data_IF_854231977202
#
_entry.id   IF_854231977202
#
_cell.length_a   1.000
_cell.length_b   1.000
_cell.length_c   1.000
_cell.angle_alpha   90.00
_cell.angle_beta   90.00
_cell.angle_gamma   90.00
#
_symmetry.space_group_name_H-M   'P 1'
#
loop_
_entity.id
_entity.type
_entity.pdbx_description
1 polymer ?
#
# COMPACT_ATOMS: atom_id res chain seq x y z
N UNK A 1 -2.83 15.74 -13.72
CA UNK A 1 -3.77 14.63 -13.46
C UNK A 1 -3.44 13.42 -12.84
N UNK A 2 -3.86 13.09 -11.75
CA UNK A 2 -3.29 11.64 -10.70
C UNK A 2 -3.72 10.78 -11.14
N UNK A 3 -4.34 10.46 -12.37
CA UNK A 3 -4.36 9.63 -13.10
C UNK A 3 -3.07 8.65 -14.38
N UNK A 4 -1.73 9.57 -14.29
CA UNK A 4 -0.76 9.43 -15.09
C UNK A 4 0.59 9.04 -14.23
N UNK A 5 0.32 8.97 -12.58
CA UNK A 5 1.32 8.89 -11.77
C UNK A 5 0.83 7.77 -10.50
N UNK A 6 2.39 7.16 -9.93
CA UNK A 6 2.16 6.55 -9.05
C UNK A 6 2.62 7.02 -7.68
N UNK A 7 2.53 7.44 -6.90
CA UNK A 7 3.65 7.58 -5.42
C UNK A 7 4.41 6.35 -5.17
N UNK A 8 5.74 7.33 -5.35
CA UNK A 8 6.49 6.11 -4.84
C UNK A 8 7.21 6.17 -3.69
N UNK A 9 7.44 5.37 -2.62
CA UNK A 9 7.49 5.88 -1.22
C UNK A 9 9.11 4.60 -1.27
N UNK A 10 9.50 3.59 -1.07
CA UNK A 10 10.71 2.30 -0.75
C UNK A 10 10.47 1.84 -1.75
N UNK A 11 9.45 1.74 -2.70
CA UNK A 11 9.47 0.85 -4.23
C UNK A 11 9.38 -0.83 -4.26
N UNK A 12 9.77 -0.99 -3.18
CA UNK A 12 9.56 -2.70 -3.34
C UNK A 12 8.45 -3.50 -3.37
N UNK A 13 7.43 -2.76 -3.48
CA UNK A 13 6.08 -3.73 -3.59
C UNK A 13 6.11 -3.03 -5.19
N UNK A 14 5.80 -1.61 -5.16
CA UNK A 14 5.22 -1.22 -6.24
C UNK A 14 5.87 -1.42 -7.64
N UNK A 15 7.67 -0.89 -7.24
CA UNK A 15 8.58 -1.22 -8.64
C UNK A 15 8.38 -3.16 -9.31
N UNK A 16 8.12 -4.06 -8.27
CA UNK A 16 8.04 -5.28 -8.87
C UNK A 16 7.05 -5.22 -9.58
N UNK A 17 5.20 -4.69 -9.34
CA UNK A 17 4.41 -4.43 -9.79
C UNK A 17 4.60 -4.12 -11.16
N UNK A 18 5.36 -2.71 -11.51
CA UNK A 18 5.93 -2.49 -12.45
C UNK A 18 6.35 -3.09 -13.57
N UNK A 19 7.41 -4.19 -12.94
CA UNK A 19 8.15 -5.10 -14.19
C UNK A 19 6.81 -6.48 -14.36
N UNK A 20 6.24 -6.70 -13.42
CA UNK A 20 4.84 -7.73 -13.89
C UNK A 20 3.84 -6.96 -14.72
N UNK A 21 4.30 -5.80 -15.13
CA UNK A 21 3.39 -4.76 -15.56
C UNK A 21 1.26 -5.01 -15.26
N UNK A 22 1.78 -5.07 -13.40
CA UNK A 22 0.55 -4.13 -12.95
C UNK A 22 0.44 -3.36 -12.34
N UNK A 23 1.20 -2.57 -12.64
CA UNK A 23 1.13 -1.04 -12.71
C UNK A 23 2.07 -0.64 -13.82
N UNK A 24 1.29 0.08 -14.89
CA UNK A 24 1.52 0.54 -15.93
C UNK A 24 1.59 2.22 -16.26
N UNK A 25 1.29 3.31 -15.45
CA UNK A 25 1.14 4.27 -15.24
C UNK A 25 2.65 4.91 -16.00
N UNK A 26 2.59 6.11 -16.57
CA UNK A 26 4.00 6.60 -17.65
C UNK A 26 4.72 7.01 -16.96
N UNK A 27 3.84 7.69 -15.10
CA UNK A 27 5.16 8.41 -14.13
C UNK A 27 4.90 7.92 -13.01
N UNK A 28 6.19 7.83 -11.83
CA UNK A 28 6.36 7.83 -10.72
C UNK A 28 6.60 9.14 -10.06
N UNK A 29 6.20 9.50 -8.79
CA UNK A 29 6.22 10.58 -7.86
C UNK A 29 7.09 10.01 -6.73
N UNK A 30 8.40 10.32 -6.35
CA UNK A 30 9.27 10.09 -5.30
C UNK A 30 8.90 10.98 -4.01
N UNK A 31 8.64 10.27 -2.88
CA UNK A 31 8.04 10.86 -1.60
C UNK A 31 9.61 11.77 -1.02
N UNK A 32 10.45 10.76 -1.35
CA UNK A 32 11.97 11.03 -0.45
C UNK A 32 12.47 12.54 -0.99
N UNK A 33 12.09 13.51 -1.53
CA UNK A 33 12.30 15.04 -1.27
C UNK A 33 11.47 15.79 -0.33
N UNK A 34 10.45 15.40 0.22
CA UNK A 34 9.33 16.06 1.14
C UNK A 34 10.52 15.85 2.83
N UNK A 35 10.68 17.10 3.16
CA UNK A 35 11.23 17.44 4.51
C UNK A 35 10.33 16.57 5.87
N UNK A 36 10.87 16.29 6.61
CA UNK A 36 10.19 15.69 7.75
C UNK A 36 8.84 14.49 7.81
N UNK A 37 9.18 14.07 6.90
CA UNK A 37 8.14 12.66 6.51
C UNK A 37 9.21 11.38 6.72
N UNK A 38 9.97 11.34 7.39
CA UNK A 38 10.96 9.98 7.55
C UNK A 38 10.91 9.96 9.11
N UNK A 39 10.61 11.05 9.76
CA UNK A 39 10.62 10.73 11.63
C UNK A 39 10.15 9.76 11.98
N UNK A 40 10.62 9.30 13.29
CA UNK A 40 10.41 8.10 13.97
C UNK A 40 10.28 9.20 15.71
N UNK A 41 9.04 8.69 16.33
CA UNK A 41 8.82 8.67 18.20
C UNK A 41 7.92 7.83 18.51
N UNK A 42 7.89 8.02 19.85
CA UNK A 42 6.83 7.16 20.07
C UNK A 42 5.69 7.20 19.81
N UNK A 43 5.44 8.03 19.37
CA UNK A 43 3.55 9.43 19.36
C UNK A 43 3.47 9.42 17.79
N UNK A 44 4.53 9.70 16.77
CA UNK A 44 4.66 10.16 15.45
C UNK A 44 5.54 9.34 14.60
N UNK A 45 5.07 8.91 13.73
CA UNK A 45 5.86 8.03 13.19
C UNK A 45 5.57 8.51 11.49
N UNK A 46 6.61 9.20 10.63
CA UNK A 46 6.14 9.38 9.16
C UNK A 46 6.30 8.14 8.24
N UNK A 47 5.57 8.50 7.11
CA UNK A 47 5.27 7.50 6.12
C UNK A 47 6.30 6.98 5.36
N UNK A 48 7.85 7.90 5.63
CA UNK A 48 8.67 7.34 4.76
C UNK A 48 9.59 7.03 6.12
N UNK A 49 9.41 6.88 6.97
CA UNK A 49 9.70 5.58 7.90
C UNK A 49 10.56 4.90 7.56
N UNK A 50 11.52 4.04 7.67
CA UNK A 50 11.85 2.75 6.89
C UNK A 50 11.79 2.19 8.39
N UNK A 51 11.26 0.68 7.30
CA UNK A 51 10.65 -0.19 8.34
C UNK A 51 12.12 -0.78 9.26
N UNK A 52 13.14 -0.77 8.73
CA UNK A 52 15.10 -0.89 9.77
C UNK A 52 14.47 -0.23 10.68
N UNK A 53 14.50 1.38 10.85
CA UNK A 53 14.47 2.11 11.96
C UNK A 53 13.45 2.12 12.73
N UNK A 54 12.14 1.22 12.73
CA UNK A 54 11.27 0.87 13.68
C UNK A 54 11.92 -0.38 14.60
N UNK A 55 12.47 -1.16 14.01
CA UNK A 55 12.94 -2.35 14.60
C UNK A 55 13.83 -2.33 15.68
N UNK A 56 14.77 -1.15 15.74
CA UNK A 56 15.38 -0.81 17.07
C UNK A 56 14.96 0.58 17.93
N UNK A 57 14.16 1.08 17.17
CA UNK A 57 13.67 2.57 17.14
C UNK A 57 12.67 2.84 18.36
N UNK A 58 12.64 4.45 19.06
CA UNK A 58 11.91 4.85 20.01
C UNK A 58 10.35 4.82 19.64
N UNK A 59 10.06 3.44 19.75
CA UNK A 59 8.71 2.99 19.41
C UNK A 59 7.76 2.05 20.23
N UNK A 60 6.34 2.00 20.13
CA UNK A 60 5.84 0.80 20.85
C UNK A 60 6.42 -0.30 20.78
N UNK A 61 6.92 -1.34 21.40
CA UNK A 61 7.59 -2.66 21.43
C UNK A 61 6.58 -3.46 20.32
N UNK A 62 5.58 -3.39 19.84
CA UNK A 62 4.89 -4.17 19.18
C UNK A 62 5.23 -4.02 17.69
N UNK A 63 5.16 -2.45 17.64
CA UNK A 63 5.33 -1.62 15.85
C UNK A 63 6.82 -2.41 15.61
N UNK A 64 8.06 -2.00 16.71
CA UNK A 64 8.97 -3.11 16.74
C UNK A 64 9.27 -4.53 16.16
N UNK A 65 8.65 -5.13 16.94
CA UNK A 65 7.96 -6.55 16.10
C UNK A 65 7.76 -6.61 15.18
N UNK A 66 6.66 -6.07 14.63
CA UNK A 66 6.18 -6.37 13.50
C UNK A 66 6.45 -5.91 12.34
N UNK A 67 7.84 -5.01 12.53
CA UNK A 67 8.77 -3.99 11.80
C UNK A 67 9.30 -4.93 11.30
N UNK A 68 10.14 -5.92 12.06
CA UNK A 68 11.05 -6.77 12.52
C UNK A 68 10.60 -8.47 11.60
N UNK A 69 9.27 -8.14 11.70
CA UNK A 69 8.86 -9.88 11.45
C UNK A 69 8.83 -9.51 9.57
N UNK A 70 8.53 -8.15 8.87
CA UNK A 70 8.31 -7.74 7.63
C UNK A 70 9.55 -8.36 6.38
N UNK A 71 9.31 -9.28 5.90
CA UNK A 71 10.25 -9.45 4.25
C UNK A 71 11.57 -9.63 5.00
N UNK A 72 12.81 -9.41 4.49
CA UNK A 72 13.69 -9.60 4.95
C UNK A 72 14.36 -7.85 5.46
N UNK A 73 15.70 -8.36 5.99
CA UNK A 73 16.69 -7.31 6.55
C UNK A 73 16.96 -6.23 5.43
N UNK A 74 17.24 -6.82 4.29
CA UNK A 74 17.65 -5.94 2.91
C UNK A 74 15.77 -5.04 2.52
N UNK A 75 15.00 -5.95 2.50
CA UNK A 75 13.92 -4.73 2.32
C UNK A 75 13.54 -4.09 2.95
N UNK A 76 13.57 -4.43 4.44
CA UNK A 76 12.91 -3.39 5.28
C UNK A 76 14.27 -2.27 5.53
N UNK A 77 15.30 -2.37 4.59
CA UNK A 77 16.56 -1.15 4.42
C UNK A 77 15.40 -0.09 3.41
N UNK A 78 14.66 -0.39 2.45
CA UNK A 78 13.84 0.34 1.86
C UNK A 78 12.39 0.23 1.83
N UNK A 79 12.21 -0.92 2.00
CA UNK A 79 10.60 -0.36 2.40
C UNK A 79 10.33 0.56 3.67
N UNK A 80 8.80 0.91 3.81
CA UNK A 80 8.42 2.44 4.58
C UNK A 80 7.67 2.07 5.25
N UNK A 81 7.11 2.46 6.10
CA UNK A 81 5.57 2.65 6.96
C UNK A 81 4.60 2.58 6.30
N UNK A 82 4.73 4.16 5.33
CA UNK A 82 3.74 4.53 4.60
C UNK A 82 3.60 3.72 3.44
N UNK A 83 4.65 2.74 2.83
CA UNK A 83 4.40 1.93 1.82
C UNK A 83 3.89 0.76 2.25
N UNK A 84 3.95 0.07 3.42
CA UNK A 84 3.25 -0.27 4.18
C UNK A 84 2.22 -0.83 4.22
N UNK A 85 1.67 0.72 4.64
CA UNK A 85 -0.02 0.83 4.92
C UNK A 85 -0.51 0.64 3.42
N UNK A 86 -0.02 1.47 2.24
CA UNK A 86 -0.56 1.44 1.47
C UNK A 86 -0.45 0.51 0.46
N UNK A 87 0.17 -0.80 0.37
CA UNK A 87 0.11 -2.30 -0.27
C UNK A 87 -0.81 -2.60 -1.16
N UNK A 88 -0.79 -2.86 -2.34
CA UNK A 88 -1.65 -3.21 -3.01
C UNK A 88 -2.34 -4.84 -2.42
N UNK A 89 -3.65 -5.18 -3.06
CA UNK A 89 -4.20 -5.96 -2.30
C UNK A 89 -3.72 -7.13 -2.97
N UNK A 90 -3.40 -8.40 -2.83
CA UNK A 90 -3.22 -9.39 -2.83
C UNK A 90 -3.93 -10.40 -3.33
N UNK A 91 -3.67 -11.42 -4.65
CA UNK A 91 -4.38 -12.63 -5.29
C UNK A 91 -3.72 -13.29 -6.22
N UNK A 92 -3.93 -14.60 -6.02
CA UNK A 92 -3.13 -15.78 -7.05
C UNK A 92 -3.77 -15.26 -8.27
N UNK A 93 -4.81 -14.87 -8.85
CA UNK A 93 -4.80 -14.73 -10.12
C UNK A 93 -4.96 -12.89 -10.16
N UNK A 94 -4.51 -12.44 -9.88
CA UNK A 94 -4.10 -10.88 -10.43
C UNK A 94 -2.33 -10.38 -9.87
N UNK A 95 -1.86 -11.07 -9.20
CA UNK A 95 -0.31 -10.90 -8.89
C UNK A 95 0.83 -11.89 -9.91
N UNK A 96 0.31 -11.74 -11.42
CA UNK A 96 0.97 -12.63 -12.08
C UNK A 96 1.73 -12.07 -12.91
N UNK A 97 2.81 -12.60 -14.25
CA UNK A 97 2.57 -11.50 -15.50
C UNK A 97 1.65 -11.21 -16.20
N UNK A 98 1.98 -9.93 -17.28
CA UNK A 98 0.85 -9.73 -18.13
C UNK A 98 0.20 -10.76 -19.34
N UNK A 99 1.26 -11.65 -19.68
CA UNK A 99 0.70 -12.54 -20.75
C UNK A 99 -0.17 -14.12 -19.80
N UNK A 100 0.17 -14.36 -18.47
CA UNK A 100 -0.53 -14.92 -17.68
C UNK A 100 -1.48 -14.82 -17.06
N UNK A 101 -1.70 -13.34 -17.03
CA UNK A 101 -3.21 -12.73 -16.55
C UNK A 101 -4.05 -12.58 -18.22
N UNK A 102 -3.91 -12.49 -19.44
CA UNK A 102 -4.30 -12.57 -20.81
C UNK A 102 -4.67 -14.15 -20.93
N UNK A 103 -3.66 -15.02 -20.62
CA UNK A 103 -3.91 -16.19 -21.06
C UNK A 103 -5.45 -16.80 -20.28
N UNK A 104 -5.77 -16.38 -19.15
CA UNK A 104 -7.02 -16.73 -17.98
C UNK A 104 -7.99 -15.66 -18.60
N UNK A 105 -8.03 -14.90 -20.00
CA UNK A 105 -8.70 -13.41 -20.07
C UNK A 105 -8.96 -12.64 -18.76
N UNK A 106 -8.09 -12.10 -18.02
CA UNK A 106 -8.45 -11.65 -17.17
C UNK A 106 -8.73 -11.78 -15.87
N UNK A 107 -9.04 -10.87 -15.03
CA UNK A 107 -10.25 -10.70 -13.83
C UNK A 107 -10.76 -9.46 -13.98
N UNK A 108 -11.84 -9.19 -13.24
CA UNK A 108 -12.58 -7.85 -13.01
C UNK A 108 -11.88 -6.43 -12.37
N UNK A 109 -10.49 -6.95 -11.53
CA UNK A 109 -9.60 -6.21 -11.13
C UNK A 109 -8.60 -5.70 -12.16
N UNK A 110 -8.74 -6.51 -13.03
CA UNK A 110 -6.75 -5.93 -14.30
C UNK A 110 -6.98 -4.60 -14.67
N UNK A 111 -6.04 -4.41 -14.58
CA UNK A 111 -5.82 -2.52 -15.64
C UNK A 111 -6.60 -2.62 -16.96
N UNK A 112 -6.55 -3.47 -17.36
CA UNK A 112 -7.06 -3.38 -18.95
C UNK A 112 -8.58 -3.50 -18.98
N UNK A 113 -9.33 -3.81 -17.84
CA UNK A 113 -10.69 -3.52 -17.72
C UNK A 113 -11.87 -4.87 -18.89
N UNK A 114 -10.77 -5.74 -19.14
CA UNK A 114 -11.45 -6.52 -19.97
C UNK A 114 -11.95 -7.88 -19.30
N UNK A 115 -11.32 -8.14 -17.87
CA UNK A 115 -11.84 -9.26 -16.91
C UNK A 115 -13.36 -8.93 -16.72
N UNK A 116 -14.00 -9.68 -16.85
CA UNK A 116 -15.63 -9.60 -16.55
C UNK A 116 -16.20 -10.28 -14.81
N UNK A 117 -14.93 -11.02 -14.71
CA UNK A 117 -15.73 -11.75 -13.48
C UNK A 117 -14.52 -12.05 -12.49
N UNK A 118 -14.94 -12.29 -11.29
CA UNK A 118 -13.86 -12.78 -10.31
C UNK A 118 -13.09 -14.34 -10.60
N UNK A 119 -12.37 -14.42 -10.56
CA UNK A 119 -11.11 -16.08 -10.86
C UNK A 119 -11.65 -16.53 -9.36
N UNK A 120 -11.68 -15.95 -8.52
CA UNK A 120 -11.63 -16.61 -6.95
C UNK A 120 -12.86 -16.84 -6.91
N UNK A 121 -14.16 -15.88 -6.83
CA UNK A 121 -15.58 -16.16 -6.68
C UNK A 121 -16.45 -16.02 -8.08
N UNK A 122 -16.40 -16.78 -8.77
CA UNK A 122 -17.18 -16.38 -10.25
C UNK A 122 -18.98 -16.42 -9.43
N UNK A 123 -19.45 -15.11 -10.12
CA UNK A 123 -20.39 -14.88 -10.21
C UNK A 123 -20.81 -13.84 -9.48
N UNK A 124 -19.81 -13.45 -8.61
CA UNK A 124 -19.71 -12.54 -7.86
C UNK A 124 -19.18 -11.29 -7.85
N UNK A 125 -19.85 -10.24 -9.05
CA UNK A 125 -18.93 -9.03 -9.71
C UNK A 125 -18.84 -7.68 -8.72
N UNK A 126 -19.32 -7.80 -7.62
CA UNK A 126 -19.33 -6.51 -7.26
C UNK A 126 -18.16 -5.86 -6.09
N UNK A 127 -17.40 -6.46 -5.66
CA UNK A 127 -16.22 -6.52 -4.87
C UNK A 127 -15.19 -7.39 -5.13
N UNK A 128 -14.03 -6.86 -5.19
CA UNK A 128 -12.55 -7.75 -5.44
C UNK A 128 -12.50 -8.35 -4.03
N UNK A 129 -12.08 -9.79 -3.58
CA UNK A 129 -11.88 -10.75 -2.24
C UNK A 129 -9.88 -10.58 -2.47
N UNK A 130 -9.62 -9.89 -3.25
CA UNK A 130 -8.17 -9.19 -2.88
C UNK A 130 -7.97 -8.75 -1.63
N UNK A 131 -6.93 -9.75 -1.14
CA UNK A 131 -6.59 -9.26 0.22
C UNK A 131 -5.60 -8.37 0.98
N UNK A 132 -5.43 -7.37 1.48
CA UNK A 132 -4.55 -6.62 2.07
C UNK A 132 -3.21 -7.59 2.95
N UNK A 133 -2.20 -7.55 2.34
CA UNK A 133 -1.13 -8.12 3.08
C UNK A 133 0.23 -7.18 3.82
N UNK A 134 0.01 -6.37 4.60
CA UNK A 134 0.73 -5.51 4.93
C UNK A 134 0.78 -6.32 6.58
N UNK A 135 1.62 -6.26 7.24
CA UNK A 135 1.89 -6.89 8.56
C UNK A 135 1.30 -5.66 9.53
N UNK A 136 1.83 -4.18 9.80
CA UNK A 136 2.20 -3.24 10.84
C UNK A 136 0.13 -2.81 10.97
N UNK A 137 -0.14 -2.70 9.79
CA UNK A 137 -1.46 -2.21 10.15
C UNK A 137 -2.79 -2.85 11.12
N UNK A 138 -2.38 -4.40 11.69
CA UNK A 138 -3.29 -4.84 12.07
C UNK A 138 -2.72 -4.36 13.70
N UNK A 139 -1.62 -4.22 13.89
CA UNK A 139 -0.85 -3.71 15.00
C UNK A 139 -1.04 -2.23 15.33
N UNK A 140 -1.07 -1.56 14.37
CA UNK A 140 -1.28 -0.35 14.52
C UNK A 140 -2.92 0.49 14.58
N UNK A 141 -3.75 -0.89 14.29
CA UNK A 141 -5.52 -0.74 14.59
C UNK A 141 -5.60 -1.19 15.90
N UNK A 142 -4.93 -1.78 16.96
CA UNK A 142 -5.24 -2.38 17.97
C UNK A 142 -4.34 -1.17 18.97
N UNK A 143 -3.13 -0.52 18.35
CA UNK A 143 -3.02 0.67 19.37
C UNK A 143 -3.81 1.68 19.08
N UNK A 144 -5.17 1.88 18.44
CA UNK A 144 -5.93 2.69 18.12
C UNK A 144 -5.33 3.77 17.17
N UNK A 145 -4.18 3.62 16.28
CA UNK A 145 -3.54 4.90 15.37
C UNK A 145 -4.37 5.65 14.59
N UNK A 146 -4.33 7.00 14.20
CA UNK A 146 -4.73 7.69 13.10
C UNK A 146 -4.03 8.07 12.31
N UNK A 147 -4.41 7.94 11.05
CA UNK A 147 -3.26 8.21 10.13
C UNK A 147 -3.84 9.73 9.75
N UNK A 148 -2.50 10.45 9.10
CA UNK A 148 -2.93 11.88 8.50
C UNK A 148 -2.45 11.70 6.78
N UNK A 149 -3.47 12.33 6.63
CA UNK A 149 -3.44 12.29 4.60
C UNK A 149 -3.22 13.85 4.49
N UNK A 150 -2.87 13.80 3.16
CA UNK A 150 -2.58 15.24 2.68
C UNK A 150 -2.79 14.83 1.08
N UNK A 151 -3.70 15.83 0.22
CA UNK A 151 -3.51 15.98 -1.08
C UNK A 151 -4.20 17.28 -1.53
N UNK A 152 -4.81 18.14 -2.70
CA UNK A 152 -5.11 18.65 -2.68
C UNK A 152 -6.40 19.28 -2.75
N UNK A 153 -6.88 18.84 -1.87
CA UNK A 153 -8.14 19.08 -1.06
C UNK A 153 -7.71 19.71 0.13
N UNK A 154 -6.36 19.52 0.86
CA UNK A 154 -6.03 19.94 2.30
C UNK A 154 -5.34 18.27 3.24
N UNK A 155 -5.30 18.29 4.50
CA UNK A 155 -5.01 17.44 5.20
C UNK A 155 -6.43 17.27 6.01
N UNK A 156 -6.29 16.16 6.13
CA UNK A 156 -7.49 15.25 6.90
C UNK A 156 -6.67 13.99 7.97
N UNK A 157 -7.33 13.67 8.78
CA UNK A 157 -7.11 12.61 10.39
C UNK A 157 -8.27 11.82 10.09
N UNK A 158 -7.97 10.70 10.05
CA UNK A 158 -8.63 9.76 10.91
C UNK A 158 -8.56 8.61 11.58
N UNK A 159 -8.84 7.17 11.99
CA UNK A 159 -8.45 6.31 12.49
C UNK A 159 -8.22 5.65 11.24
N UNK A 160 -6.97 4.99 11.50
CA UNK A 160 -6.65 3.69 10.70
C UNK A 160 -7.54 2.73 10.25
N UNK A 161 -8.72 2.00 10.86
CA UNK A 161 -9.34 0.96 10.88
C UNK A 161 -10.38 1.32 9.77
N UNK A 162 -10.03 3.14 9.89
CA UNK A 162 -11.58 3.55 8.92
C UNK A 162 -10.48 3.88 7.36
N UNK A 163 -9.52 3.56 7.17
CA UNK A 163 -8.85 4.17 6.11
C UNK A 163 -8.81 2.51 5.52
N UNK A 164 -8.91 1.48 5.47
CA UNK A 164 -9.56 0.57 4.58
C UNK A 164 -10.88 0.64 4.07
N UNK A 165 -10.74 -0.09 3.06
CA UNK A 165 -11.93 -0.68 2.76
C UNK A 165 -12.28 -2.25 2.05
N UNK A 166 -13.41 -2.85 2.16
CA UNK A 166 -13.55 -4.23 2.30
C UNK A 166 -13.63 -4.59 0.73
N UNK A 167 -12.82 -4.39 -0.27
CA UNK A 167 -12.61 -4.23 -1.92
C UNK A 167 -11.53 -4.02 -1.98
N UNK A 168 -10.63 -5.20 -2.63
CA UNK A 168 -9.70 -5.52 -3.35
C UNK A 168 -9.22 -4.45 -4.34
N UNK A 169 -10.09 -3.83 -4.92
CA UNK A 169 -10.00 -2.58 -6.32
C UNK A 169 -9.68 -1.41 -5.12
N UNK A 170 -10.87 -0.83 -4.60
CA UNK A 170 -10.83 0.19 -3.57
C UNK A 170 -10.04 -0.03 -2.28
N UNK A 171 -8.88 -0.84 -2.09
CA UNK A 171 -8.74 -1.36 -0.83
C UNK A 171 -8.20 -0.09 -0.28
N UNK A 172 -8.63 1.58 -0.14
CA UNK A 172 -8.32 2.20 1.34
C UNK A 172 -9.35 3.21 0.75
N UNK A 173 -9.22 4.35 1.24
CA UNK A 173 -9.71 5.49 1.36
C UNK A 173 -8.68 7.07 0.05
N UNK A 174 -7.90 6.76 0.38
CA UNK A 174 -6.85 7.63 -0.83
C UNK A 174 -7.91 8.52 -1.94
N UNK A 175 -7.67 9.99 -1.65
CA UNK A 175 -8.45 10.52 -2.96
C UNK A 175 -7.50 10.96 -3.77
N UNK A 176 -7.37 10.85 -4.98
CA UNK A 176 -6.89 11.51 -6.35
C UNK A 176 -5.92 12.57 -5.51
N UNK A 177 -4.53 11.99 -6.08
CA UNK A 177 -3.28 13.36 -5.80
C UNK A 177 -3.40 13.31 -4.14
N UNK A 178 -3.75 12.58 -3.43
CA UNK A 178 -3.74 12.08 -1.85
C UNK A 178 -2.51 10.89 -1.40
N UNK A 179 -1.90 11.27 -0.37
CA UNK A 179 -0.75 10.34 0.21
C UNK A 179 -1.01 10.69 1.50
N UNK A 180 -0.03 9.24 2.27
CA UNK A 180 -0.26 9.23 3.77
C UNK A 180 0.97 10.10 4.04
N UNK A 181 0.56 10.61 5.32
CA UNK A 181 1.35 11.40 5.37
C UNK A 181 2.21 11.42 6.81
N UNK A 182 1.82 10.64 7.72
CA UNK A 182 2.15 10.20 9.09
C UNK A 182 1.06 9.13 9.68
#
# INVERSE_FOLDING_TARGET
DGEEFDWVSGGTDLLANYKWRINTKPHVISLSKIPGIDTVSNLEIGCMARLSSLEGGNVHPMIAEAAGKVASSLIRKSATLGGNLCLDTRCFWYNQSEDWRRSIEWCHKADCGTGSDCRVIPNQNTLCVATYQGDIAPVLMVLGASVHLIGPSGERVMLLSEFYQLDGMKKNVLEKGEFLLK
#
